data_IF_279092130513
#
_entry.id   IF_279092130513
#
_cell.length_a   1.000
_cell.length_b   1.000
_cell.length_c   1.000
_cell.angle_alpha   90.00
_cell.angle_beta   90.00
_cell.angle_gamma   90.00
#
_symmetry.space_group_name_H-M   'P 1'
#
loop_
_entity.id
_entity.type
_entity.pdbx_description
1 polymer ?
#
# COMPACT_ATOMS: atom_id res chain seq x y z
N UNK A 1 -12.42 -2.38 26.77
CA UNK A 1 -13.41 -3.07 25.15
C UNK A 1 -13.27 -2.09 23.69
N UNK A 2 -12.00 -2.65 23.16
CA UNK A 2 -10.74 -1.79 22.55
C UNK A 2 -11.57 -2.04 21.33
N UNK A 3 -12.60 -0.96 20.72
CA UNK A 3 -12.97 -0.81 18.80
C UNK A 3 -12.22 -0.37 18.18
N UNK A 4 -11.24 -0.76 17.83
CA UNK A 4 -10.31 -0.29 16.79
C UNK A 4 -10.94 -0.63 15.45
N UNK A 5 -11.63 0.04 15.13
CA UNK A 5 -12.18 -0.66 13.21
C UNK A 5 -11.19 -0.49 12.47
N UNK A 6 -10.87 -1.39 11.28
CA UNK A 6 -9.76 -0.80 10.65
C UNK A 6 -9.83 0.08 9.48
N UNK A 7 -8.59 0.47 9.13
CA UNK A 7 -8.37 2.18 8.57
C UNK A 7 -9.37 1.69 7.30
N UNK A 8 -9.84 2.84 6.47
CA UNK A 8 -10.45 2.66 5.44
C UNK A 8 -9.41 3.46 4.68
N UNK A 9 -8.97 3.25 3.57
CA UNK A 9 -8.57 3.69 2.35
C UNK A 9 -9.26 4.18 1.19
N UNK A 10 -9.09 5.41 0.47
CA UNK A 10 -9.89 5.85 -0.08
C UNK A 10 -8.76 6.54 -1.23
N UNK A 11 -9.26 6.35 -2.40
CA UNK A 11 -8.02 6.62 -3.75
C UNK A 11 -8.13 8.02 -3.80
N UNK A 12 -7.03 8.75 -4.07
CA UNK A 12 -7.05 10.35 -4.24
C UNK A 12 -6.31 10.41 -5.71
N UNK A 13 -6.54 11.50 -6.05
CA UNK A 13 -6.05 11.88 -7.60
C UNK A 13 -5.85 13.81 -7.66
N UNK A 14 -5.41 14.00 -8.57
CA UNK A 14 -4.36 15.13 -8.89
C UNK A 14 -3.29 15.45 -7.97
N UNK A 15 -2.55 14.83 -7.90
CA UNK A 15 -1.06 14.91 -6.96
C UNK A 15 -1.66 14.92 -5.62
N UNK A 16 -2.69 13.52 -5.38
CA UNK A 16 -3.39 13.32 -4.00
C UNK A 16 -4.47 14.78 -3.39
N UNK A 17 -4.59 15.91 -4.22
CA UNK A 17 -5.42 17.08 -3.49
C UNK A 17 -6.50 16.74 -3.66
N UNK A 18 -7.06 16.03 -4.51
CA UNK A 18 -9.03 15.38 -4.67
C UNK A 18 -8.99 14.17 -4.14
N UNK A 19 -10.11 14.10 -2.87
CA UNK A 19 -10.61 12.90 -2.68
C UNK A 19 -11.54 11.93 -3.70
N UNK A 20 -11.61 10.81 -3.54
CA UNK A 20 -12.50 10.04 -4.56
C UNK A 20 -13.31 9.49 -3.34
N UNK A 21 -14.45 9.16 -3.74
CA UNK A 21 -15.30 7.88 -3.05
C UNK A 21 -14.78 6.66 -3.38
N UNK A 22 -13.84 5.88 -4.10
CA UNK A 22 -13.25 5.10 -4.60
C UNK A 22 -12.57 4.49 -3.27
N UNK A 23 -13.39 3.48 -2.55
CA UNK A 23 -12.60 2.58 -1.18
C UNK A 23 -11.91 1.56 -1.68
N UNK A 24 -10.50 1.59 -1.50
CA UNK A 24 -9.95 0.78 -1.61
C UNK A 24 -10.15 -0.61 -0.95
N UNK A 25 -10.75 -1.94 -1.74
CA UNK A 25 -11.01 -3.18 -0.84
C UNK A 25 -11.05 -4.36 -1.88
N UNK A 26 -11.31 -5.50 -1.29
CA UNK A 26 -11.09 -6.79 -2.24
C UNK A 26 -11.64 -6.23 -3.24
N UNK A 27 -13.76 -5.94 -2.93
CA UNK A 27 -14.12 -5.61 -4.52
C UNK A 27 -13.58 -5.22 -5.16
N UNK A 28 -13.22 -4.05 -5.10
CA UNK A 28 -12.84 -2.79 -6.31
C UNK A 28 -11.34 -3.13 -6.61
N UNK A 29 -10.62 -3.57 -5.67
CA UNK A 29 -9.18 -4.63 -6.46
C UNK A 29 -9.49 -5.56 -7.52
N UNK A 30 -9.84 -6.01 -7.03
CA UNK A 30 -10.98 -7.36 -8.56
C UNK A 30 -11.59 -6.87 -9.67
N UNK A 31 -12.25 -5.82 -9.20
CA UNK A 31 -12.54 -5.16 -10.66
C UNK A 31 -11.50 -4.26 -11.03
N UNK A 32 -11.23 -3.26 -10.40
CA UNK A 32 -10.06 -2.73 -10.91
C UNK A 32 -9.06 -3.94 -11.79
N UNK A 33 -8.36 -4.94 -11.55
CA UNK A 33 -7.50 -6.29 -12.01
C UNK A 33 -7.97 -6.16 -13.11
N UNK A 34 -9.31 -6.22 -13.51
CA UNK A 34 -9.89 -7.05 -14.65
C UNK A 34 -9.43 -6.16 -15.70
N UNK A 35 -8.83 -4.67 -15.60
CA UNK A 35 -8.15 -4.11 -16.56
C UNK A 35 -6.86 -3.43 -16.33
N UNK A 36 -5.66 -4.45 -15.76
CA UNK A 36 -4.58 -4.39 -15.33
C UNK A 36 -3.78 -5.11 -15.05
N UNK A 37 -2.59 -5.46 -15.32
CA UNK A 37 -1.65 -6.18 -15.06
C UNK A 37 -0.92 -6.62 -13.36
N UNK A 38 -1.10 -5.34 -13.11
CA UNK A 38 -0.85 -5.25 -11.72
C UNK A 38 -0.85 -3.51 -10.98
N UNK A 39 -0.84 -3.96 -9.49
CA UNK A 39 -1.30 -2.53 -8.83
C UNK A 39 0.07 -1.75 -8.45
N UNK A 40 0.36 -0.34 -8.80
CA UNK A 40 1.73 0.34 -7.89
C UNK A 40 0.21 0.90 -7.01
N UNK A 41 0.94 1.04 -5.54
CA UNK A 41 0.10 1.91 -4.07
C UNK A 41 1.07 2.68 -3.55
N UNK A 42 0.46 4.30 -3.55
CA UNK A 42 1.17 4.59 -3.05
C UNK A 42 0.92 5.05 -1.82
N UNK A 43 1.24 4.93 -0.60
CA UNK A 43 0.87 5.35 0.61
C UNK A 43 0.61 6.79 1.13
N UNK A 44 0.22 7.30 0.73
CA UNK A 44 0.73 9.28 0.93
C UNK A 44 0.58 9.82 2.70
N UNK A 45 -0.10 8.87 3.09
CA UNK A 45 0.33 9.63 4.04
C UNK A 45 1.84 9.03 4.89
N UNK A 46 2.30 8.43 4.45
CA UNK A 46 3.56 8.05 4.98
C UNK A 46 5.12 8.59 3.67
N UNK A 47 4.17 8.98 2.87
CA UNK A 47 5.42 9.58 2.03
C UNK A 47 6.02 11.03 2.47
N UNK A 48 7.63 10.39 2.76
CA UNK A 48 8.68 11.79 3.05
C UNK A 48 8.45 11.59 5.05
N UNK A 49 7.99 11.02 5.48
CA UNK A 49 7.49 10.97 7.01
C UNK A 49 8.91 10.18 7.66
N UNK A 50 9.29 9.15 6.66
CA UNK A 50 9.95 7.99 7.81
C UNK A 50 9.65 7.18 8.68
N UNK A 51 8.18 6.99 8.77
CA UNK A 51 7.17 7.01 10.02
C UNK A 51 7.46 4.85 9.89
N UNK A 52 7.73 4.50 8.49
CA UNK A 52 7.66 2.88 8.56
C UNK A 52 6.64 2.42 7.56
N UNK A 53 6.41 1.69 7.27
CA UNK A 53 5.33 0.81 6.23
C UNK A 53 4.03 1.06 7.03
N UNK A 54 2.60 1.11 6.10
CA UNK A 54 1.53 1.02 6.61
C UNK A 54 1.19 -0.54 6.53
N UNK A 55 1.05 -1.04 7.85
CA UNK A 55 0.62 -2.43 7.94
C UNK A 55 -0.65 -2.65 7.77
N UNK A 56 -1.30 -2.25 7.91
CA UNK A 56 -2.66 -2.62 7.82
C UNK A 56 -3.41 -2.32 6.08
N UNK A 57 -2.48 -1.44 5.41
CA UNK A 57 -2.63 -1.25 4.12
C UNK A 57 -1.64 -2.51 3.44
N UNK A 58 -0.52 -2.88 3.65
CA UNK A 58 -0.46 -4.09 3.33
C UNK A 58 -0.98 -5.09 3.50
N UNK A 59 -1.73 -5.59 4.74
CA UNK A 59 -2.77 -6.69 4.71
C UNK A 59 -3.51 -6.69 3.79
N UNK A 60 -4.31 -5.26 3.36
CA UNK A 60 -5.81 -4.92 1.99
C UNK A 60 -5.08 -5.57 1.13
N UNK A 61 -3.80 -4.92 0.77
CA UNK A 61 -3.58 -5.54 -0.54
C UNK A 61 -2.93 -6.95 -1.11
N UNK A 62 -2.86 -7.55 0.30
CA UNK A 62 -2.32 -8.89 -0.36
C UNK A 62 -3.66 -9.32 -0.77
N UNK A 63 -4.93 -9.60 -0.56
CA UNK A 63 -6.37 -9.71 -1.32
C UNK A 63 -6.56 -9.23 -2.81
N UNK A 64 -5.27 -8.81 -3.54
CA UNK A 64 -5.31 -8.42 -4.52
C UNK A 64 -5.10 -9.61 -5.91
N UNK A 65 -5.89 -10.09 -6.64
CA UNK A 65 -5.69 -10.93 -7.82
C UNK A 65 -4.48 -10.62 -8.40
N UNK A 66 -4.08 -9.47 -8.44
CA UNK A 66 -2.67 -9.33 -9.55
C UNK A 66 -1.54 -9.00 -8.49
N UNK A 67 -0.80 -9.19 -9.03
CA UNK A 67 0.70 -8.46 -8.39
C UNK A 67 0.46 -7.07 -7.95
N UNK A 68 1.12 -6.82 -6.65
CA UNK A 68 0.64 -5.21 -6.22
C UNK A 68 2.55 -4.75 -5.95
N UNK A 69 2.99 -3.35 -6.03
CA UNK A 69 3.72 -2.76 -5.28
C UNK A 69 3.16 -1.95 -4.65
N UNK A 70 3.82 -1.86 -3.17
CA UNK A 70 3.48 -0.62 -2.25
C UNK A 70 4.96 0.05 -2.58
N UNK A 71 4.54 0.76 -2.51
CA UNK A 71 5.51 2.37 -2.47
C UNK A 71 4.92 3.27 -1.58
N UNK A 72 6.05 3.35 -0.67
CA UNK A 72 5.90 4.39 0.65
C UNK A 72 6.35 3.51 2.19
N UNK A 73 7.20 4.42 2.94
CA UNK A 73 7.82 4.28 3.99
C UNK A 73 9.13 2.81 4.42
N UNK A 74 9.24 2.27 3.89
CA UNK A 74 10.60 1.46 4.12
C UNK A 74 11.74 1.94 4.31
N UNK A 75 12.15 1.46 5.11
CA UNK A 75 13.58 1.98 6.10
C UNK A 75 14.86 0.76 6.40
N UNK A 76 14.10 -0.29 6.22
CA UNK A 76 15.08 -1.41 6.56
C UNK A 76 14.59 -2.67 6.20
N UNK A 77 15.74 -3.50 6.37
CA UNK A 77 15.42 -5.14 5.57
C UNK A 77 13.89 -5.69 6.27
N UNK A 78 13.96 -5.03 7.97
CA UNK A 78 12.71 -5.63 8.95
C UNK A 78 11.26 -5.55 7.90
N UNK A 79 11.68 -3.84 7.76
CA UNK A 79 10.06 -3.48 6.78
C UNK A 79 10.15 -4.51 5.59
N UNK A 80 11.17 -4.85 5.19
CA UNK A 80 10.77 -5.66 3.66
C UNK A 80 10.10 -7.05 4.37
N UNK A 81 10.83 -7.52 4.86
CA UNK A 81 10.28 -8.80 5.84
C UNK A 81 8.29 -8.76 6.11
N UNK A 82 8.41 -7.70 6.88
CA UNK A 82 7.08 -7.43 7.46
C UNK A 82 6.12 -7.93 6.37
N UNK A 83 6.72 -6.63 4.95
CA UNK A 83 5.60 -6.53 3.63
C UNK A 83 5.46 -7.57 3.19
N UNK A 84 6.46 -9.02 3.57
CA UNK A 84 6.34 -10.18 2.48
C UNK A 84 5.31 -10.92 3.45
N UNK A 85 5.78 -10.57 5.13
CA UNK A 85 4.61 -11.77 5.81
C UNK A 85 2.85 -11.37 5.73
N UNK A 86 2.75 -9.92 6.22
CA UNK A 86 1.72 -9.31 5.77
C UNK A 86 1.22 -9.42 4.68
N UNK A 87 1.87 -9.25 3.22
CA UNK A 87 1.46 -9.30 2.04
C UNK A 87 1.39 -10.56 1.37
N UNK A 88 1.64 -11.75 2.38
CA UNK A 88 1.16 -13.18 1.97
C UNK A 88 2.29 -13.52 0.65
N UNK A 89 3.30 -12.57 0.83
CA UNK A 89 4.63 -12.93 -1.01
C UNK A 89 3.76 -12.45 -1.80
N UNK A 90 2.26 -12.28 -2.19
CA UNK A 90 1.96 -10.84 -3.39
C UNK A 90 2.35 -9.30 -3.18
N UNK A 91 2.80 -9.13 -2.55
CA UNK A 91 2.93 -7.31 -2.41
C UNK A 91 4.34 -7.23 -2.21
N UNK A 92 5.17 -6.39 -3.39
CA UNK A 92 6.32 -6.25 -3.34
C UNK A 92 6.47 -5.06 -3.03
N UNK A 93 7.93 -4.14 -2.49
CA UNK A 93 7.91 -2.84 -2.24
C UNK A 93 8.84 -2.46 -3.09
N UNK A 94 8.46 -0.90 -3.43
CA UNK A 94 10.12 -0.02 -4.05
C UNK A 94 10.36 0.61 -2.90
N UNK A 95 11.50 0.92 -2.73
CA UNK A 95 12.60 1.44 -1.95
C UNK A 95 13.21 3.15 -2.48
N UNK A 96 11.95 4.07 -2.42
CA UNK A 96 12.98 5.07 -3.03
C UNK A 96 13.86 6.15 -2.05
N UNK A 97 13.27 6.99 -0.84
CA UNK A 97 13.79 7.63 0.08
C UNK A 97 15.08 7.33 1.05
N UNK A 98 14.67 5.46 1.35
CA UNK A 98 15.91 5.14 2.06
C UNK A 98 17.12 4.62 1.38
N UNK A 99 16.76 4.71 -0.16
CA UNK A 99 18.46 4.56 -1.30
C UNK A 99 19.03 5.77 -1.20
N UNK A 100 20.01 6.01 -0.14
CA UNK A 100 20.76 7.22 0.11
C UNK A 100 21.81 6.40 -1.24
N UNK A 101 21.57 6.90 -2.55
CA UNK A 101 22.34 7.08 -3.69
C UNK A 101 22.99 8.19 -4.27
N UNK A 102 22.35 9.48 -3.89
CA UNK A 102 22.98 11.06 -4.22
C UNK A 102 23.13 11.93 -3.37
#
# INVERSE_FOLDING_TARGET
EGGGGRPIYKVVTDRWQKWTELEVNEGTLRDLAAHCAEFLVHGVDVEGLQSGIEEPLVELLAASPVPVTYAGGVRSLEDMERIRELGQGKVDATIGSALDLF
#
